data_IF_639521688694
#
_entry.id   IF_639521688694
#
_cell.length_a   1.000
_cell.length_b   1.000
_cell.length_c   1.000
_cell.angle_alpha   90.00
_cell.angle_beta   90.00
_cell.angle_gamma   90.00
#
_symmetry.space_group_name_H-M   'P 1'
#
loop_
_entity.id
_entity.type
_entity.pdbx_description
1 polymer ?
#
# COMPACT_ATOMS: atom_id res chain seq x y z
N UNK A 1 30.82 -15.80 -1.34
CA UNK A 1 29.97 -14.82 -2.09
C UNK A 1 29.20 -14.21 -1.54
N UNK A 2 29.74 -13.27 -0.86
CA UNK A 2 28.80 -12.06 -0.46
C UNK A 2 28.02 -11.39 -0.81
N UNK A 3 26.59 -11.38 -1.07
CA UNK A 3 25.64 -10.86 -1.73
C UNK A 3 25.49 -9.38 -0.81
N UNK A 4 26.61 -8.51 -0.77
CA UNK A 4 26.27 -6.93 -0.51
C UNK A 4 25.13 -6.54 -1.19
N UNK A 5 24.09 -7.42 -0.63
CA UNK A 5 22.57 -6.86 -0.88
C UNK A 5 22.55 -4.90 -0.66
N UNK A 6 22.80 -4.22 -1.52
CA UNK A 6 22.47 -2.85 -1.92
C UNK A 6 21.62 -2.19 -0.75
N UNK A 7 21.34 -1.61 -0.03
CA UNK A 7 20.24 -0.66 0.99
C UNK A 7 19.71 -0.18 -0.29
N UNK A 8 18.70 -0.46 -0.46
CA UNK A 8 17.44 0.08 -1.05
C UNK A 8 17.43 1.33 -0.45
N UNK A 9 17.44 1.90 -1.12
CA UNK A 9 17.62 3.90 -0.67
C UNK A 9 16.20 4.15 -0.69
N UNK A 10 15.13 3.99 0.63
CA UNK A 10 13.95 3.53 0.52
C UNK A 10 13.34 5.33 0.35
N UNK A 11 14.27 5.85 0.57
CA UNK A 11 14.29 7.63 0.08
C UNK A 11 13.90 7.87 -1.01
N UNK A 12 14.48 7.02 -2.25
CA UNK A 12 14.30 7.27 -3.16
C UNK A 12 12.95 6.63 -3.97
N UNK A 13 12.78 5.08 -3.10
CA UNK A 13 11.21 4.60 -3.60
C UNK A 13 9.76 5.10 -2.87
N UNK A 14 10.07 5.63 -1.59
CA UNK A 14 9.63 6.92 -1.40
C UNK A 14 8.88 8.30 -2.32
N UNK A 15 9.98 8.50 -2.43
CA UNK A 15 9.73 9.46 -3.99
C UNK A 15 9.00 9.49 -5.22
N UNK A 16 9.77 8.58 -5.19
CA UNK A 16 9.23 7.96 -6.68
C UNK A 16 7.66 7.48 -6.54
N UNK A 17 7.54 6.75 -5.42
CA UNK A 17 5.68 6.55 -5.24
C UNK A 17 4.98 7.63 -5.34
N UNK A 18 5.34 8.79 -4.42
CA UNK A 18 4.90 9.87 -3.75
C UNK A 18 4.86 10.47 -5.18
N UNK A 19 5.75 10.65 -5.99
CA UNK A 19 5.29 11.86 -7.57
C UNK A 19 4.50 10.48 -8.17
N UNK A 20 4.84 9.24 -8.85
CA UNK A 20 3.91 8.77 -9.44
C UNK A 20 2.27 7.87 -8.91
N UNK A 21 2.07 8.38 -7.29
CA UNK A 21 0.45 8.10 -7.03
C UNK A 21 0.27 9.61 -6.95
N UNK A 22 1.17 10.57 -6.63
CA UNK A 22 0.33 12.27 -6.01
C UNK A 22 0.11 11.71 -4.64
N UNK A 23 1.18 11.13 -4.04
CA UNK A 23 0.69 10.44 -2.61
C UNK A 23 1.49 11.33 -1.63
N UNK A 24 1.55 11.50 -0.55
CA UNK A 24 2.05 12.59 0.40
C UNK A 24 3.13 11.53 0.92
N UNK A 25 4.27 11.84 0.49
CA UNK A 25 5.52 11.42 0.99
C UNK A 25 5.76 10.30 2.63
N UNK A 26 5.44 11.35 3.83
CA UNK A 26 4.98 10.80 4.88
C UNK A 26 4.10 9.70 4.93
N UNK A 27 2.92 9.59 4.04
CA UNK A 27 2.20 8.24 4.12
C UNK A 27 2.71 7.19 3.01
N UNK A 28 3.23 7.72 2.19
CA UNK A 28 4.09 6.54 1.01
C UNK A 28 5.15 5.77 1.94
N UNK A 29 5.82 6.34 3.12
CA UNK A 29 7.07 5.79 4.06
C UNK A 29 6.01 5.46 5.08
N UNK A 30 5.25 5.62 5.85
CA UNK A 30 4.20 4.83 6.63
C UNK A 30 3.52 3.47 5.96
N UNK A 31 3.00 3.60 4.61
CA UNK A 31 2.70 2.64 4.20
C UNK A 31 3.87 1.47 4.01
N UNK A 32 4.92 2.05 3.54
CA UNK A 32 6.07 0.80 3.09
C UNK A 32 6.56 0.40 4.23
N UNK A 33 6.53 0.77 5.24
CA UNK A 33 7.28 0.22 6.79
C UNK A 33 5.79 -0.41 7.42
N UNK A 34 4.43 -0.20 7.31
CA UNK A 34 3.97 -1.51 7.76
C UNK A 34 3.54 -2.34 6.60
N UNK A 35 4.11 -2.33 5.50
CA UNK A 35 4.19 -3.34 4.76
C UNK A 35 5.61 -4.24 4.94
N UNK A 36 6.52 -3.51 5.03
CA UNK A 36 7.79 -4.09 5.49
C UNK A 36 7.87 -4.99 6.97
N UNK A 37 6.78 -4.57 7.74
CA UNK A 37 7.05 -4.95 9.19
C UNK A 37 5.55 -5.96 9.21
N UNK A 38 4.70 -6.55 8.25
CA UNK A 38 3.78 -7.29 8.16
C UNK A 38 4.63 -8.77 7.73
N UNK A 39 5.65 -8.00 6.37
CA UNK A 39 6.39 -8.74 5.87
C UNK A 39 7.21 -10.05 6.55
N UNK A 40 8.08 -9.17 7.41
CA UNK A 40 9.20 -9.61 8.65
C UNK A 40 8.08 -10.68 9.11
N UNK A 41 6.62 -10.61 10.10
CA UNK A 41 6.56 -11.24 10.84
C UNK A 41 5.86 -12.70 10.11
N UNK A 42 5.80 -12.67 8.76
CA UNK A 42 5.12 -14.18 7.72
C UNK A 42 6.44 -14.86 7.02
N UNK A 43 7.49 -13.71 6.79
CA UNK A 43 8.72 -14.44 5.90
C UNK A 43 9.63 -15.09 6.65
N UNK A 44 9.97 -16.80 5.91
CA UNK A 44 10.73 -17.42 6.53
C UNK A 44 12.42 -16.53 5.65
N UNK A 45 12.29 -16.10 5.06
CA UNK A 45 13.07 -15.20 3.88
C UNK A 45 13.51 -13.89 4.00
N UNK A 46 13.67 -13.25 4.84
CA UNK A 46 13.66 -11.35 4.65
C UNK A 46 14.57 -11.14 3.69
N UNK A 47 15.26 -11.32 3.02
CA UNK A 47 15.96 -10.83 1.79
C UNK A 47 14.93 -9.81 0.46
N UNK A 48 13.79 -10.44 0.78
CA UNK A 48 12.88 -10.33 -0.48
C UNK A 48 11.64 -9.51 0.20
N UNK A 49 11.35 -8.65 1.40
CA UNK A 49 10.76 -7.89 2.45
C UNK A 49 10.63 -6.62 1.57
N UNK A 50 12.04 -6.06 1.13
CA UNK A 50 11.79 -4.86 0.54
C UNK A 50 11.10 -4.79 -0.62
N UNK A 51 11.18 -5.79 -1.92
CA UNK A 51 10.62 -5.44 -2.78
C UNK A 51 9.27 -6.11 -2.61
N UNK A 52 8.83 -7.02 -1.97
CA UNK A 52 7.56 -7.56 -1.66
C UNK A 52 6.48 -6.42 -1.05
N UNK A 53 7.51 -5.76 -0.11
CA UNK A 53 6.94 -4.27 0.90
C UNK A 53 6.43 -3.19 -0.51
N UNK A 54 7.69 -2.93 -1.28
CA UNK A 54 7.00 -2.05 -2.43
C UNK A 54 5.99 -2.49 -3.62
N UNK A 55 5.97 -3.73 -3.87
CA UNK A 55 4.91 -4.20 -4.39
C UNK A 55 3.73 -4.19 -3.98
N UNK A 56 3.64 -4.43 -2.70
CA UNK A 56 2.15 -4.24 -1.95
C UNK A 56 1.71 -2.58 -1.77
N UNK A 57 2.37 -1.56 -1.55
CA UNK A 57 1.88 -0.44 -1.39
C UNK A 57 1.80 -0.37 -2.63
N UNK A 58 2.38 -0.76 -3.89
CA UNK A 58 1.64 -0.12 -5.37
C UNK A 58 0.67 -0.84 -6.08
N UNK A 59 0.13 -1.51 -5.03
CA UNK A 59 -0.72 -2.23 -5.48
C UNK A 59 -2.13 -1.53 -4.78
N UNK A 60 -1.94 -0.95 -3.49
CA UNK A 60 -2.59 -0.42 -2.80
C UNK A 60 -3.02 0.59 -3.46
N UNK A 61 -1.71 1.79 -3.79
CA UNK A 61 -2.23 3.20 -4.27
C UNK A 61 -2.64 3.15 -5.72
N UNK A 62 -2.75 1.73 -6.70
CA UNK A 62 -3.78 1.77 -8.19
C UNK A 62 -4.81 1.32 -7.76
N UNK A 63 -4.83 0.65 -6.27
CA UNK A 63 -6.56 0.24 -6.50
C UNK A 63 -7.50 1.55 -5.69
N UNK A 64 -6.88 2.45 -4.85
CA UNK A 64 -7.14 3.63 -4.54
C UNK A 64 -7.40 4.71 -5.52
N UNK A 65 -6.45 4.74 -6.65
CA UNK A 65 -7.26 5.55 -7.31
C UNK A 65 -8.30 5.32 -8.41
N UNK A 66 -8.34 3.87 -8.71
CA UNK A 66 -9.49 3.12 -9.31
C UNK A 66 -10.89 2.51 -8.57
N UNK A 67 -10.55 3.53 -7.47
CA UNK A 67 -11.93 3.40 -6.74
C UNK A 67 -12.75 4.28 -7.06
N UNK A 68 -13.55 4.76 -8.28
CA UNK A 68 -14.63 5.86 -8.10
C UNK A 68 -15.25 5.74 -6.82
N UNK A 69 -15.64 6.50 -6.46
CA UNK A 69 -15.90 6.67 -5.07
C UNK A 69 -17.40 6.27 -4.99
N UNK A 70 -17.85 4.84 -4.61
CA UNK A 70 -19.02 4.04 -4.66
C UNK A 70 -19.15 4.38 -3.31
N UNK A 71 -19.00 5.40 -2.03
CA UNK A 71 -19.67 6.41 -1.29
C UNK A 71 -20.96 7.24 -2.02
N UNK A 72 -21.74 6.52 -3.10
CA UNK A 72 -22.96 7.18 -3.25
C UNK A 72 -24.51 6.44 -2.47
N UNK A 73 -24.75 7.38 -1.47
CA UNK A 73 -26.14 6.46 -1.25
C UNK A 73 -25.71 5.68 -0.04
N UNK A 74 -25.82 5.83 1.45
CA UNK A 74 -26.75 5.14 1.89
C UNK A 74 -28.26 5.87 2.14
N UNK A 75 -29.18 5.06 1.83
CA UNK A 75 -30.32 4.69 1.83
C UNK A 75 -30.83 3.88 3.07
N UNK A 76 -30.93 4.61 3.92
CA UNK A 76 -31.37 3.14 5.32
C UNK A 76 -32.87 3.27 4.97
N UNK A 77 -33.58 3.95 4.72
CA UNK A 77 -35.12 3.83 5.02
C UNK A 77 -36.02 3.96 3.86
N UNK A 78 -36.14 2.31 3.77
CA UNK A 78 -37.62 2.03 3.29
C UNK A 78 -38.25 0.84 4.24
N UNK A 79 -39.31 1.34 4.84
CA UNK A 79 -40.08 0.70 4.86
C UNK A 79 -40.94 -0.23 4.44
N UNK A 80 -41.02 -1.50 4.53
CA UNK A 80 -41.87 -2.37 3.54
C UNK A 80 -43.41 -2.23 3.67
N UNK A 81 -44.27 -2.24 2.60
CA UNK A 81 -44.93 -2.12 2.77
C UNK A 81 -45.85 -3.27 2.96
N UNK A 82 -46.75 -3.74 4.16
CA UNK A 82 -48.16 -4.47 4.49
C UNK A 82 -48.83 -4.87 3.43
N UNK A 83 -49.06 -5.62 2.48
CA UNK A 83 -50.50 -6.06 2.11
C UNK A 83 -50.23 -7.66 1.97
#
# INVERSE_FOLDING_TARGET
MVFQRQPMKWQGIVESLGEEFSCPLPEVERMLSAAAHQLEQGAQVKEFIPVLAVRQVKDLLRNSRHTPSHYGQHNLNHPLPSH
#
